data_IF_608488075807
#
_entry.id   IF_608488075807
#
_cell.length_a   1.000
_cell.length_b   1.000
_cell.length_c   1.000
_cell.angle_alpha   90.00
_cell.angle_beta   90.00
_cell.angle_gamma   90.00
#
_symmetry.space_group_name_H-M   'P 1'
#
loop_
_entity.id
_entity.type
_entity.pdbx_description
1 polymer ?
#
# COMPACT_ATOMS: atom_id res chain seq x y z
N UNK A 1 -60.65 1.79 55.81
CA UNK A 1 -60.76 1.25 54.30
C UNK A 1 -59.78 1.31 53.42
N UNK A 2 -58.21 1.49 53.36
CA UNK A 2 -57.74 2.16 52.45
C UNK A 2 -57.07 0.92 51.32
N UNK A 3 -57.17 1.17 50.09
CA UNK A 3 -56.91 0.60 49.06
C UNK A 3 -55.44 0.58 48.84
N UNK A 4 -54.78 -0.40 48.75
CA UNK A 4 -53.05 -0.44 48.27
C UNK A 4 -53.15 -0.57 47.23
N UNK A 5 -51.94 0.47 46.16
CA UNK A 5 -52.56 0.23 44.59
C UNK A 5 -51.09 -0.12 44.23
N UNK A 6 -50.93 -1.70 43.74
CA UNK A 6 -49.85 -1.94 43.26
C UNK A 6 -49.01 -1.57 41.94
N UNK A 7 -48.10 -0.80 41.76
CA UNK A 7 -47.36 -0.43 40.29
C UNK A 7 -46.30 -1.55 40.64
N UNK A 8 -46.70 -2.29 39.31
CA UNK A 8 -45.82 -3.34 38.70
C UNK A 8 -44.89 -2.23 37.72
N UNK A 9 -43.80 -2.68 38.21
CA UNK A 9 -42.75 -2.10 36.88
C UNK A 9 -42.03 -3.29 36.15
N UNK A 10 -42.70 -2.75 34.84
CA UNK A 10 -42.32 -3.60 33.46
C UNK A 10 -41.02 -3.22 33.31
N UNK A 11 -39.92 -3.95 33.97
CA UNK A 11 -38.24 -3.71 33.58
C UNK A 11 -38.14 -4.28 31.59
N UNK A 12 -37.20 -2.80 30.72
CA UNK A 12 -37.27 -3.37 29.70
C UNK A 12 -36.30 -3.69 29.39
N UNK A 13 -35.41 -4.77 29.32
CA UNK A 13 -34.05 -5.51 29.21
C UNK A 13 -34.00 -5.34 27.49
N UNK A 14 -32.83 -4.16 27.48
CA UNK A 14 -32.00 -3.92 26.33
C UNK A 14 -31.03 -5.22 25.92
N UNK A 15 -31.56 -6.00 24.85
CA UNK A 15 -30.69 -7.27 24.82
C UNK A 15 -29.72 -6.10 23.45
N UNK A 16 -28.38 -5.80 23.81
CA UNK A 16 -27.16 -5.64 22.68
C UNK A 16 -26.90 -6.86 22.38
N UNK A 17 -27.07 -7.07 21.12
CA UNK A 17 -26.97 -7.93 20.22
C UNK A 17 -25.25 -7.05 19.78
N UNK A 18 -24.80 -7.73 20.01
CA UNK A 18 -23.12 -8.49 19.45
C UNK A 18 -22.94 -8.78 18.23
N UNK A 19 -23.41 -7.47 17.32
CA UNK A 19 -23.46 -8.23 15.86
C UNK A 19 -21.30 -8.71 16.19
N UNK A 20 -21.19 -10.40 16.03
CA UNK A 20 -19.31 -10.36 15.36
C UNK A 20 -19.70 -9.51 14.43
N UNK A 21 -17.88 -8.97 14.26
CA UNK A 21 -17.37 -8.40 13.48
C UNK A 21 -16.78 -9.57 12.53
N UNK A 22 -17.73 -9.72 10.85
CA UNK A 22 -16.77 -11.09 10.51
C UNK A 22 -15.21 -10.61 10.40
N UNK A 23 -14.33 -11.85 10.77
CA UNK A 23 -13.20 -11.44 10.65
C UNK A 23 -13.37 -11.75 8.92
N UNK A 24 -13.13 -11.16 8.38
CA UNK A 24 -13.02 -11.18 6.98
C UNK A 24 -11.49 -11.96 6.61
N UNK A 25 -11.70 -13.19 6.06
CA UNK A 25 -10.72 -13.56 6.15
C UNK A 25 -9.88 -13.39 5.15
N UNK A 26 -8.49 -12.36 5.59
CA UNK A 26 -7.51 -11.70 4.78
C UNK A 26 -7.01 -12.09 3.63
N UNK A 27 -7.30 -11.93 2.29
CA UNK A 27 -7.27 -12.57 1.45
C UNK A 27 -5.34 -12.76 0.97
N UNK A 28 -4.97 -14.06 1.26
CA UNK A 28 -3.27 -14.52 0.87
C UNK A 28 -3.04 -13.95 -0.68
N UNK A 29 -2.09 -13.26 -0.31
CA UNK A 29 -1.31 -13.46 -2.06
C UNK A 29 0.49 -13.77 -1.44
N UNK A 30 1.06 -13.93 -3.10
CA UNK A 30 2.59 -14.21 -2.93
C UNK A 30 3.44 -13.28 -2.72
N UNK A 31 3.00 -12.18 -2.98
CA UNK A 31 3.88 -10.64 -2.83
C UNK A 31 3.22 -9.74 -2.00
N UNK A 32 3.05 -8.94 -0.99
CA UNK A 32 2.91 -7.46 -0.96
C UNK A 32 4.16 -6.56 -1.38
N UNK A 33 3.37 -5.70 -2.53
CA UNK A 33 4.32 -4.65 -3.14
C UNK A 33 4.35 -3.64 -3.02
N UNK A 34 5.32 -2.63 -2.29
CA UNK A 34 5.10 -1.04 -2.45
C UNK A 34 5.81 -1.06 -3.48
N UNK A 35 5.73 0.20 -4.68
CA UNK A 35 6.07 0.62 -5.78
C UNK A 35 6.40 2.06 -4.96
N UNK A 36 7.04 2.49 -4.53
CA UNK A 36 7.83 3.66 -3.89
C UNK A 36 8.80 4.10 -5.05
N UNK A 37 8.13 5.60 -5.54
CA UNK A 37 8.20 6.39 -6.64
C UNK A 37 8.45 7.51 -6.31
N UNK A 38 10.03 7.88 -6.98
CA UNK A 38 10.54 9.48 -6.49
C UNK A 38 9.91 10.24 -7.28
N UNK A 39 9.12 11.67 -6.70
CA UNK A 39 8.53 12.86 -7.51
C UNK A 39 9.33 13.73 -7.09
N UNK A 40 10.44 13.58 -6.72
CA UNK A 40 11.52 14.86 -6.68
C UNK A 40 11.58 16.14 -7.62
N UNK A 41 11.56 16.69 -7.72
CA UNK A 41 11.93 18.04 -9.00
C UNK A 41 13.26 17.43 -9.55
N UNK A 42 14.22 16.72 -9.29
CA UNK A 42 14.96 16.17 -10.31
C UNK A 42 14.39 15.58 -11.02
N UNK A 43 13.03 14.89 -11.24
CA UNK A 43 12.45 14.15 -12.15
C UNK A 43 11.46 15.54 -13.01
N UNK A 44 11.70 15.70 -13.64
CA UNK A 44 10.88 16.53 -14.76
C UNK A 44 9.97 15.86 -15.03
N UNK A 45 8.85 16.72 -16.05
CA UNK A 45 7.57 16.44 -16.04
C UNK A 45 7.55 14.95 -17.14
N UNK A 46 8.19 15.33 -17.76
CA UNK A 46 8.59 13.96 -19.16
C UNK A 46 8.82 12.77 -18.79
N UNK A 47 10.11 12.91 -17.86
CA UNK A 47 10.69 12.01 -16.87
C UNK A 47 9.33 11.09 -16.32
N UNK A 48 8.64 11.87 -15.38
CA UNK A 48 7.83 11.21 -13.97
C UNK A 48 6.51 10.47 -15.56
N UNK A 49 6.06 11.10 -16.34
CA UNK A 49 5.43 10.84 -17.42
C UNK A 49 5.62 9.10 -17.82
N UNK A 50 7.34 9.48 -18.22
CA UNK A 50 7.76 7.92 -18.97
C UNK A 50 7.61 7.05 -17.61
N UNK A 51 8.17 7.45 -16.45
CA UNK A 51 7.99 6.18 -15.52
C UNK A 51 6.78 5.66 -15.40
N UNK A 52 5.85 7.13 -15.21
CA UNK A 52 4.28 6.19 -15.06
C UNK A 52 4.10 4.63 -15.94
N UNK A 53 4.60 5.95 -17.08
CA UNK A 53 3.65 4.64 -18.42
C UNK A 53 5.38 3.63 -18.05
N UNK A 54 6.61 3.41 -17.80
CA UNK A 54 7.01 2.66 -17.90
C UNK A 54 6.30 0.95 -16.37
N UNK A 55 5.88 1.68 -15.71
CA UNK A 55 5.10 1.07 -14.52
C UNK A 55 3.47 0.34 -15.36
N UNK A 56 3.45 1.36 -15.50
CA UNK A 56 1.87 0.77 -16.73
C UNK A 56 2.09 -0.80 -17.27
N UNK A 57 3.19 0.00 -18.53
CA UNK A 57 3.50 -1.40 -19.51
C UNK A 57 3.92 -2.56 -18.40
N UNK A 58 5.36 -2.26 -17.64
CA UNK A 58 5.37 -3.15 -17.08
C UNK A 58 4.19 -4.33 -15.92
N UNK A 59 3.54 -3.76 -15.59
CA UNK A 59 2.40 -4.31 -15.27
C UNK A 59 1.45 -5.22 -16.15
N UNK A 60 1.05 -4.63 -17.04
CA UNK A 60 0.42 -5.08 -18.34
C UNK A 60 1.34 -5.99 -18.99
N UNK A 61 2.75 -6.16 -19.13
CA UNK A 61 3.45 -7.67 -19.95
C UNK A 61 3.27 -8.32 -19.89
N UNK A 62 2.65 -9.44 -20.70
CA UNK A 62 2.15 -10.65 -20.29
C UNK A 62 2.97 -11.58 -19.99
N UNK A 63 4.66 -11.33 -19.69
CA UNK A 63 5.24 -12.25 -18.60
C UNK A 63 5.38 -12.14 -17.20
N UNK A 64 5.16 -10.60 -17.13
CA UNK A 64 5.32 -10.18 -15.39
C UNK A 64 3.71 -10.87 -15.45
N UNK A 65 2.29 -10.85 -15.55
CA UNK A 65 1.00 -11.16 -15.51
C UNK A 65 1.44 -12.81 -15.45
N UNK A 66 1.91 -13.45 -16.46
CA UNK A 66 2.51 -14.82 -16.39
C UNK A 66 2.77 -15.45 -15.41
N UNK A 67 4.46 -14.19 -14.61
CA UNK A 67 4.98 -14.60 -13.24
C UNK A 67 4.18 -14.36 -12.17
N UNK A 68 3.00 -13.96 -12.22
CA UNK A 68 2.44 -13.51 -10.73
C UNK A 68 1.46 -14.95 -11.04
N UNK A 69 0.72 -14.99 -12.15
CA UNK A 69 -0.01 -16.29 -12.21
C UNK A 69 0.39 -17.56 -11.62
N UNK A 70 1.96 -17.90 -11.86
CA UNK A 70 2.58 -19.02 -11.95
C UNK A 70 3.14 -18.62 -10.24
N UNK A 71 3.08 -17.72 -9.73
CA UNK A 71 3.05 -18.31 -8.03
C UNK A 71 2.53 -19.05 -7.08
N UNK A 72 3.06 -19.45 -6.22
CA UNK A 72 1.81 -20.39 -5.38
C UNK A 72 0.43 -20.32 -4.94
N UNK A 73 -0.26 -19.08 -5.00
CA UNK A 73 -1.32 -18.55 -4.70
C UNK A 73 -1.69 -17.42 -5.92
N UNK A 74 -0.54 -17.79 -6.66
CA UNK A 74 -1.27 -17.03 -8.16
C UNK A 74 -1.61 -15.41 -8.26
N UNK A 75 -1.31 -14.76 -7.45
CA UNK A 75 -2.12 -13.19 -6.91
C UNK A 75 -0.61 -12.81 -6.32
N UNK A 76 -0.56 -11.23 -6.55
CA UNK A 76 0.09 -9.92 -5.95
C UNK A 76 -1.02 -8.95 -4.90
N UNK A 77 -0.78 -8.56 -4.25
CA UNK A 77 -1.39 -7.18 -3.47
C UNK A 77 0.00 -6.14 -4.32
N UNK A 78 -0.35 -5.51 -4.31
CA UNK A 78 0.17 -4.32 -5.32
C UNK A 78 -0.20 -2.82 -4.31
N UNK A 79 0.66 -1.70 -4.36
CA UNK A 79 0.29 -0.31 -4.07
C UNK A 79 1.39 0.39 -4.55
N UNK A 80 1.08 1.86 -4.89
CA UNK A 80 1.83 2.48 -5.64
C UNK A 80 1.88 3.91 -4.65
N UNK A 81 2.93 4.24 -4.68
CA UNK A 81 3.18 5.76 -3.32
C UNK A 81 4.43 5.87 -4.28
N UNK A 82 4.05 7.58 -4.37
CA UNK A 82 5.05 9.07 -4.43
C UNK A 82 5.79 9.58 -3.49
N UNK A 83 6.81 9.86 -3.26
CA UNK A 83 7.40 10.03 -2.17
C UNK A 83 8.32 11.05 -2.95
N UNK A 84 8.68 12.19 -1.94
CA UNK A 84 10.00 13.42 -1.98
C UNK A 84 11.03 13.57 -0.95
N UNK A 85 11.02 14.78 -0.51
CA UNK A 85 10.66 15.21 0.67
C UNK A 85 11.10 14.53 2.31
N UNK A 86 11.35 14.58 3.25
CA UNK A 86 10.73 14.40 4.57
C UNK A 86 9.40 14.26 4.91
N UNK A 87 8.61 15.22 4.36
CA UNK A 87 7.22 15.58 4.68
C UNK A 87 6.28 15.25 3.58
N UNK A 88 6.80 14.43 2.87
CA UNK A 88 5.89 13.83 1.54
C UNK A 88 6.19 12.45 1.06
N UNK A 89 4.98 11.68 1.51
CA UNK A 89 4.81 10.49 1.13
C UNK A 89 3.52 10.50 0.90
N UNK A 90 2.70 9.72 -0.12
CA UNK A 90 1.48 9.74 -0.41
C UNK A 90 1.24 8.17 -1.24
N UNK A 91 0.53 7.34 -0.74
CA UNK A 91 -0.02 6.37 -1.24
C UNK A 91 -1.21 6.62 -2.61
N UNK A 92 -0.81 6.93 -3.71
CA UNK A 92 -1.51 7.49 -4.49
C UNK A 92 -2.53 6.36 -5.10
N UNK A 93 -2.35 5.16 -5.14
CA UNK A 93 -2.76 3.97 -5.65
C UNK A 93 -3.24 3.09 -4.39
N UNK A 94 -4.46 2.93 -3.80
CA UNK A 94 -4.77 1.72 -2.95
C UNK A 94 -4.31 0.52 -3.22
N UNK A 95 -4.41 -0.11 -2.10
CA UNK A 95 -3.75 -1.86 -2.39
C UNK A 95 -4.66 -2.36 -3.33
N UNK A 96 -4.36 -3.26 -4.23
CA UNK A 96 -5.28 -3.97 -5.61
C UNK A 96 -4.25 -5.21 -5.51
N UNK A 97 -4.99 -6.28 -5.56
CA UNK A 97 -5.07 -7.70 -6.01
C UNK A 97 -5.02 -7.68 -6.95
N UNK A 98 -3.88 -8.55 -8.02
CA UNK A 98 -3.43 -8.34 -9.25
C UNK A 98 -2.87 -10.56 -9.46
N UNK A 99 -4.10 -11.14 -10.22
CA UNK A 99 -3.99 -11.95 -10.18
C UNK A 99 -4.35 -12.71 -11.66
N UNK A 100 -4.36 -11.34 -12.68
CA UNK A 100 -4.31 -12.22 -14.16
C UNK A 100 -4.36 -10.17 -15.15
N UNK A 101 -4.42 -10.99 -16.31
CA UNK A 101 -4.62 -9.46 -17.17
C UNK A 101 -5.46 -8.39 -16.58
N UNK A 102 -6.88 -8.52 -16.13
CA UNK A 102 -7.70 -7.71 -16.14
C UNK A 102 -7.17 -7.35 -15.00
N UNK A 103 -6.98 -7.61 -13.88
CA UNK A 103 -6.54 -6.87 -12.92
C UNK A 103 -5.40 -5.75 -12.85
N UNK A 104 -4.52 -6.44 -13.66
CA UNK A 104 -3.34 -5.57 -14.39
C UNK A 104 -3.79 -4.16 -15.34
N UNK A 105 -4.65 -4.86 -16.27
CA UNK A 105 -5.18 -3.38 -16.93
C UNK A 105 -5.94 -2.57 -15.63
N UNK A 106 -6.88 -2.91 -15.20
CA UNK A 106 -7.46 -1.95 -14.26
C UNK A 106 -6.48 -0.87 -13.39
N UNK A 107 -5.56 -1.66 -12.88
CA UNK A 107 -4.19 -1.28 -12.11
C UNK A 107 -3.73 -0.02 -12.93
N UNK A 108 -3.31 -0.42 -14.35
CA UNK A 108 -2.71 0.23 -14.77
C UNK A 108 -3.34 1.66 -15.45
N UNK A 109 -4.79 1.56 -15.77
CA UNK A 109 -5.64 2.85 -15.91
C UNK A 109 -5.97 3.66 -14.89
N UNK A 110 -5.83 2.91 -13.76
CA UNK A 110 -6.35 3.61 -12.63
C UNK A 110 -4.94 4.38 -12.53
N UNK A 111 -3.68 4.19 -12.49
CA UNK A 111 -2.63 4.90 -12.38
C UNK A 111 -2.34 5.97 -13.67
N UNK A 112 -2.79 6.04 -14.62
CA UNK A 112 -3.08 6.74 -15.73
C UNK A 112 -3.83 8.19 -15.41
N UNK A 113 -4.79 7.40 -14.50
CA UNK A 113 -5.98 8.56 -13.89
C UNK A 113 -5.56 9.60 -12.52
N UNK A 114 -4.76 9.00 -12.37
CA UNK A 114 -3.75 8.95 -11.11
C UNK A 114 -3.38 10.44 -10.97
N UNK A 115 -3.07 11.56 -9.92
CA UNK A 115 -3.00 12.85 -10.16
C UNK A 115 -1.41 12.76 -9.63
N UNK A 116 -0.66 13.71 -10.55
CA UNK A 116 0.97 13.92 -10.83
C UNK A 116 1.23 15.19 -9.40
N UNK A 117 2.20 14.95 -8.70
CA UNK A 117 2.71 15.68 -7.74
C UNK A 117 4.32 16.24 -8.31
N UNK A 118 4.76 17.10 -8.38
CA UNK A 118 6.15 17.22 -8.14
C UNK A 118 7.14 18.47 -7.16
N UNK A 119 7.61 17.68 -6.52
CA UNK A 119 7.90 18.17 -4.85
C UNK A 119 9.53 18.74 -4.91
N UNK A 120 10.18 19.44 -4.10
CA UNK A 120 11.42 18.98 -3.86
C UNK A 120 11.63 18.46 -2.76
N UNK A 121 13.43 18.20 -2.89
CA UNK A 121 14.23 17.22 -2.08
C UNK A 121 13.70 15.51 -1.79
N UNK A 122 14.98 14.90 -1.52
CA UNK A 122 14.60 13.63 -1.63
C UNK A 122 15.11 12.70 -0.44
N UNK A 123 14.10 12.16 0.02
CA UNK A 123 14.09 11.28 1.34
C UNK A 123 13.87 9.96 1.30
N UNK A 124 14.78 9.27 0.87
CA UNK A 124 14.76 7.67 0.92
C UNK A 124 14.50 7.25 2.25
N UNK A 125 15.00 7.48 3.30
CA UNK A 125 14.73 7.15 4.79
C UNK A 125 13.16 7.17 4.98
N UNK A 126 12.44 8.39 4.93
CA UNK A 126 10.85 8.52 4.85
C UNK A 126 10.56 7.71 3.56
N UNK A 127 10.62 7.67 2.59
CA UNK A 127 9.69 7.04 1.72
C UNK A 127 9.88 5.05 2.30
N UNK A 128 10.86 5.16 2.54
CA UNK A 128 11.20 3.91 3.32
C UNK A 128 10.16 3.01 4.63
N UNK A 129 10.44 4.28 5.76
CA UNK A 129 9.52 3.85 6.91
C UNK A 129 7.93 4.05 6.42
N UNK A 130 7.47 5.09 5.39
CA UNK A 130 6.14 4.86 4.96
C UNK A 130 5.65 4.16 4.43
N UNK A 131 6.77 3.01 3.42
CA UNK A 131 6.34 1.82 2.89
C UNK A 131 6.42 0.89 3.72
N UNK A 132 7.06 0.90 4.58
CA UNK A 132 7.09 -0.21 5.65
C UNK A 132 5.81 -0.28 6.35
N UNK A 133 4.91 0.59 6.75
CA UNK A 133 3.99 0.84 7.51
C UNK A 133 2.96 0.69 6.61
N UNK A 134 3.10 1.02 5.44
CA UNK A 134 2.02 0.95 4.49
C UNK A 134 1.66 -0.88 3.71
N UNK A 135 2.82 -1.15 4.21
CA UNK A 135 2.98 -2.98 4.33
C UNK A 135 2.11 -3.39 5.61
N UNK A 136 2.42 -2.89 6.76
CA UNK A 136 1.94 -3.32 7.86
C UNK A 136 0.39 -3.08 8.06
N UNK A 137 -0.05 -2.67 7.22
CA UNK A 137 -1.29 -2.19 6.88
C UNK A 137 -2.52 -2.47 5.90
N UNK A 138 -1.60 -3.24 5.34
CA UNK A 138 -2.40 -3.63 3.80
C UNK A 138 -3.67 -5.12 4.21
N UNK A 139 -4.20 -4.46 3.28
CA UNK A 139 -5.43 -5.72 3.53
C UNK A 139 -5.55 -7.03 3.03
N UNK A 140 -4.36 -7.68 3.59
CA UNK A 140 -3.81 -8.72 2.08
C UNK A 140 -3.05 -9.76 3.42
N UNK A 141 -2.89 -10.77 2.96
CA UNK A 141 -1.49 -11.74 4.12
C UNK A 141 -0.77 -11.98 2.85
N UNK A 142 0.64 -11.12 2.95
CA UNK A 142 1.61 -11.69 1.83
C UNK A 142 2.27 -12.89 2.58
N UNK A 143 2.94 -13.64 1.47
CA UNK A 143 4.16 -14.46 1.99
C UNK A 143 5.45 -14.00 1.89
N UNK A 144 5.69 -12.83 0.89
CA UNK A 144 7.09 -11.82 0.94
C UNK A 144 6.17 -10.63 0.89
N UNK A 145 7.11 -9.94 1.67
CA UNK A 145 7.05 -7.93 1.43
C UNK A 145 8.11 -7.62 0.95
N UNK A 146 7.82 -6.74 0.05
CA UNK A 146 9.11 -6.02 -0.61
C UNK A 146 8.65 -4.80 -1.01
N UNK A 147 9.76 -3.87 -0.61
CA UNK A 147 9.58 -2.28 -1.25
C UNK A 147 10.64 -2.40 -2.47
N UNK A 148 10.19 -1.63 -3.73
CA UNK A 148 10.98 -1.45 -4.65
C UNK A 148 11.15 0.56 -4.75
N UNK A 149 12.21 0.82 -4.33
CA UNK A 149 12.34 2.31 -3.92
C UNK A 149 13.61 2.49 -5.34
N UNK A 150 12.36 3.82 -6.09
CA UNK A 150 12.74 4.61 -7.35
C UNK A 150 13.15 5.55 -7.73
N UNK A 151 14.05 5.76 -7.36
CA UNK A 151 14.69 7.65 -7.41
C UNK A 151 16.09 7.44 -8.12
N UNK A 152 16.51 8.85 -8.93
CA UNK A 152 17.50 9.42 -9.00
C UNK A 152 18.82 9.95 -8.39
N UNK A 153 18.28 10.08 -7.46
CA UNK A 153 18.89 11.07 -6.00
C UNK A 153 19.39 10.97 -4.91
N UNK A 154 20.30 11.43 -4.27
CA UNK A 154 20.76 11.21 -2.78
C UNK A 154 20.15 11.40 -2.06
N UNK A 155 19.89 10.68 -1.11
CA UNK A 155 19.06 11.49 0.84
C UNK A 155 19.54 12.53 1.01
N UNK A 156 18.71 13.80 0.62
CA UNK A 156 19.22 14.98 1.17
C UNK A 156 18.37 15.74 2.24
N UNK A 157 16.89 15.21 2.66
CA UNK A 157 16.61 15.53 3.66
C UNK A 157 15.99 14.26 4.77
N UNK A 158 15.28 14.62 5.51
CA UNK A 158 15.47 13.21 6.46
C UNK A 158 16.37 12.95 7.29
N UNK A 159 16.36 11.54 8.57
CA UNK A 159 17.50 10.82 8.64
C UNK A 159 18.29 9.82 8.19
N UNK A 160 19.34 10.09 8.09
CA UNK A 160 19.99 8.32 7.43
C UNK A 160 19.17 7.54 6.93
N UNK A 161 19.65 7.09 5.28
CA UNK A 161 19.11 5.81 5.25
C UNK A 161 19.08 4.55 5.99
N UNK A 162 20.25 4.57 6.52
CA UNK A 162 21.03 2.90 6.85
C UNK A 162 19.80 2.52 8.36
N UNK A 163 19.10 3.58 9.09
CA UNK A 163 18.65 3.54 9.76
C UNK A 163 16.95 2.73 9.70
N UNK A 164 16.68 3.63 8.99
CA UNK A 164 15.38 2.97 8.35
C UNK A 164 14.90 1.72 7.40
N UNK A 165 16.31 1.43 6.46
CA UNK A 165 16.56 -0.01 6.07
C UNK A 165 16.91 -0.85 7.04
N UNK A 166 17.55 -0.90 7.90
CA UNK A 166 17.82 -1.90 8.73
C UNK A 166 16.53 -2.56 9.63
N UNK A 167 15.81 -1.12 10.15
CA UNK A 167 14.38 -1.49 10.64
C UNK A 167 13.36 -1.89 10.26
N UNK A 168 13.70 -1.23 8.47
CA UNK A 168 12.41 -2.40 7.50
C UNK A 168 13.06 -4.34 7.38
N UNK A 169 14.46 -4.17 6.95
CA UNK A 169 14.82 -5.51 6.81
C UNK A 169 14.73 -6.11 8.53
N UNK A 170 15.02 -6.21 9.12
CA UNK A 170 14.54 -6.75 11.07
C UNK A 170 13.12 -6.68 11.06
N UNK A 171 12.31 -6.62 10.19
CA UNK A 171 10.90 -7.02 9.88
C UNK A 171 10.53 -7.89 8.73
N UNK A 172 11.87 -8.78 8.03
CA UNK A 172 11.30 -9.42 7.29
C UNK A 172 10.84 -8.45 6.08
N UNK A 173 10.93 -7.52 5.60
CA UNK A 173 10.87 -6.92 4.63
C UNK A 173 12.06 -6.95 3.37
N UNK A 174 11.89 -7.03 2.24
CA UNK A 174 13.24 -6.82 1.50
C UNK A 174 12.84 -5.64 0.37
N UNK A 175 14.06 -4.98 0.44
CA UNK A 175 14.38 -3.51 -0.36
C UNK A 175 15.00 -3.56 -1.79
N UNK A 176 14.21 -3.19 -2.58
CA UNK A 176 15.18 -3.20 -4.02
C UNK A 176 15.01 -2.30 -4.48
N UNK A 177 16.78 -1.19 -4.92
CA UNK A 177 16.74 -0.06 -5.26
C UNK A 177 16.79 -0.01 -6.57
N UNK A 178 15.72 0.82 -7.38
CA UNK A 178 15.83 0.85 -9.12
C UNK A 178 16.38 2.21 -9.31
#
# INVERSE_FOLDING_TARGET
MRRRSLLTATGFVLASTWLPHSLRAEEAVDVLLVLAVDVSRSVDEDEARLQREGYRAAMTDPKVVEAIQGGMLGAIGVTYVEWAGAEYQRQVLPWRRIAGPRDAEDWASALAEAPHASLSWTSISSAINFSAQTLAEAPFEGMRRVIDVSGDGVNNSGPPVEGARDAAVAQGIVINGL
#
